data_IF_305741537135
#
_entry.id   IF_305741537135
#
_cell.length_a   1.000
_cell.length_b   1.000
_cell.length_c   1.000
_cell.angle_alpha   90.00
_cell.angle_beta   90.00
_cell.angle_gamma   90.00
#
_symmetry.space_group_name_H-M   'P 1'
#
loop_
_entity.id
_entity.type
_entity.pdbx_description
1 polymer ?
#
# COMPACT_ATOMS: atom_id res chain seq x y z
N UNK A 1 44.03 -69.24 -35.73
CA UNK A 1 42.82 -69.61 -36.88
C UNK A 1 42.00 -68.47 -36.87
N UNK A 2 41.64 -67.46 -38.15
CA UNK A 2 40.84 -66.30 -39.16
C UNK A 2 40.04 -66.95 -39.84
N UNK A 3 38.85 -67.02 -39.77
CA UNK A 3 37.59 -67.03 -40.69
C UNK A 3 36.66 -65.96 -40.52
N UNK A 4 36.87 -64.65 -41.44
CA UNK A 4 36.22 -64.38 -41.79
C UNK A 4 34.12 -64.35 -42.01
N UNK A 5 33.93 -62.95 -42.31
CA UNK A 5 32.82 -62.88 -43.72
C UNK A 5 31.82 -62.38 -42.65
N UNK A 6 31.09 -61.51 -43.64
CA UNK A 6 29.57 -60.91 -43.90
C UNK A 6 28.52 -60.15 -42.84
N UNK A 7 28.43 -58.69 -43.14
CA UNK A 7 27.30 -57.80 -43.49
C UNK A 7 26.04 -58.82 -42.76
N UNK A 8 24.85 -57.61 -42.11
CA UNK A 8 23.43 -58.31 -42.13
C UNK A 8 22.97 -56.51 -42.36
N UNK A 9 22.24 -55.86 -43.00
CA UNK A 9 21.28 -54.63 -43.21
C UNK A 9 20.30 -54.82 -42.29
N UNK A 10 20.21 -53.91 -41.44
CA UNK A 10 18.30 -54.13 -41.39
C UNK A 10 18.06 -52.08 -41.78
N UNK A 11 16.91 -52.34 -42.40
CA UNK A 11 16.29 -51.41 -42.73
C UNK A 11 15.38 -50.68 -41.82
N UNK A 12 15.26 -49.76 -41.03
CA UNK A 12 14.11 -48.62 -40.72
C UNK A 12 13.58 -47.76 -41.61
N UNK A 13 12.38 -47.52 -41.59
CA UNK A 13 11.53 -47.36 -42.70
C UNK A 13 11.05 -45.68 -41.68
N UNK A 14 11.04 -45.09 -42.75
CA UNK A 14 10.29 -43.39 -43.10
C UNK A 14 9.42 -42.93 -41.42
N UNK A 15 9.44 -41.76 -40.75
CA UNK A 15 8.40 -41.23 -40.22
C UNK A 15 8.48 -39.90 -40.02
N UNK A 16 8.25 -38.92 -41.22
CA UNK A 16 8.04 -37.76 -40.86
C UNK A 16 6.72 -37.17 -40.58
N UNK A 17 7.08 -37.00 -39.38
CA UNK A 17 5.92 -36.49 -38.44
C UNK A 17 5.77 -34.78 -38.71
N UNK A 18 4.92 -34.22 -39.29
CA UNK A 18 4.44 -33.50 -39.95
C UNK A 18 3.48 -32.33 -38.45
N UNK A 19 4.61 -31.13 -38.60
CA UNK A 19 4.02 -30.45 -36.88
C UNK A 19 2.98 -29.05 -37.42
N UNK A 20 2.07 -29.47 -36.71
CA UNK A 20 0.63 -28.54 -37.22
C UNK A 20 1.50 -26.99 -37.07
N UNK A 21 0.71 -26.25 -37.72
CA UNK A 21 0.92 -25.15 -36.70
C UNK A 21 0.28 -24.32 -36.16
N UNK A 22 1.19 -23.87 -35.26
CA UNK A 22 0.27 -23.30 -34.07
C UNK A 22 -0.26 -21.97 -34.27
N UNK A 23 -1.53 -21.64 -33.93
CA UNK A 23 -1.98 -20.56 -33.96
C UNK A 23 -1.49 -19.23 -33.64
N UNK A 24 -0.96 -17.86 -34.13
CA UNK A 24 -0.59 -16.77 -33.52
C UNK A 24 -1.35 -16.22 -32.78
N UNK A 25 -1.65 -15.89 -31.19
CA UNK A 25 -1.93 -15.60 -30.62
C UNK A 25 -1.59 -13.89 -30.92
N UNK A 26 -2.95 -12.79 -30.98
CA UNK A 26 -2.45 -11.41 -30.96
C UNK A 26 -2.17 -10.98 -29.72
N UNK A 27 -1.11 -9.54 -30.62
CA UNK A 27 -0.29 -9.38 -29.69
C UNK A 27 -1.58 -8.57 -28.35
N UNK A 28 -0.56 -8.42 -26.86
CA UNK A 28 -1.91 -8.29 -26.18
C UNK A 28 -1.83 -6.57 -26.45
N UNK A 29 -3.28 -6.10 -26.57
CA UNK A 29 -4.07 -4.76 -27.01
C UNK A 29 -3.41 -4.27 -25.56
N UNK A 30 -2.33 -3.60 -25.14
CA UNK A 30 -1.96 -2.69 -23.85
C UNK A 30 -2.71 -2.25 -23.30
N UNK A 31 -3.93 -2.48 -22.29
CA UNK A 31 -4.51 -1.93 -21.49
C UNK A 31 -3.42 -0.82 -20.97
N UNK A 32 -2.50 0.46 -21.54
CA UNK A 32 -2.02 1.04 -21.10
C UNK A 32 -3.55 1.88 -19.89
N UNK A 33 -3.15 1.11 -18.45
CA UNK A 33 -3.46 1.61 -17.51
C UNK A 33 -2.44 2.93 -17.01
N UNK A 34 -3.05 4.04 -17.93
CA UNK A 34 -2.59 5.44 -17.39
C UNK A 34 -2.19 5.18 -16.02
N UNK A 35 -0.93 5.20 -15.12
CA UNK A 35 -0.55 5.59 -14.01
C UNK A 35 -1.01 6.80 -13.72
N UNK A 36 -2.06 6.68 -12.72
CA UNK A 36 -2.14 8.12 -12.09
C UNK A 36 -1.21 8.67 -11.67
N UNK A 37 -0.65 9.54 -11.56
CA UNK A 37 0.74 10.16 -10.66
C UNK A 37 0.34 9.67 -9.39
N UNK A 38 1.17 8.70 -8.46
CA UNK A 38 0.52 8.95 -7.09
C UNK A 38 0.71 10.15 -6.35
N UNK A 39 -0.35 10.58 -5.79
CA UNK A 39 -0.11 11.50 -5.07
C UNK A 39 1.19 11.58 -4.25
N UNK A 40 2.02 13.22 -4.19
CA UNK A 40 3.03 13.44 -3.14
C UNK A 40 2.46 13.08 -1.63
N UNK A 41 2.85 12.43 -0.98
CA UNK A 41 2.39 12.21 0.34
C UNK A 41 2.70 13.39 1.67
N UNK A 42 2.40 14.25 1.54
CA UNK A 42 2.48 15.57 1.83
C UNK A 42 2.22 15.57 3.75
N UNK A 43 3.05 16.55 4.17
CA UNK A 43 2.75 16.86 5.43
C UNK A 43 1.41 16.94 6.09
N UNK A 44 1.07 16.15 7.56
CA UNK A 44 0.12 16.53 8.15
C UNK A 44 0.15 17.17 9.31
N UNK A 45 -1.10 18.05 9.45
CA UNK A 45 -1.33 18.49 11.34
C UNK A 45 -2.54 18.03 11.62
N UNK A 46 -2.00 18.14 13.28
CA UNK A 46 -2.85 17.15 14.28
C UNK A 46 -3.68 18.72 15.62
N UNK A 47 -4.79 18.94 15.43
CA UNK A 47 -5.13 19.57 16.59
C UNK A 47 -6.27 18.31 17.37
N UNK A 48 -6.44 18.96 18.90
CA UNK A 48 -7.07 18.05 19.96
C UNK A 48 -8.53 19.34 20.71
N UNK A 49 -9.30 19.39 20.61
CA UNK A 49 -10.12 20.04 21.59
C UNK A 49 -10.78 18.76 22.60
N UNK A 50 -11.01 19.25 23.72
CA UNK A 50 -11.74 18.40 24.57
C UNK A 50 -12.83 18.06 24.84
N UNK A 51 -13.49 16.71 24.86
CA UNK A 51 -14.74 16.61 25.35
C UNK A 51 -15.45 16.49 26.37
N UNK A 52 -17.08 16.51 26.69
CA UNK A 52 -17.41 16.29 27.82
C UNK A 52 -16.72 15.42 28.44
N UNK A 53 -15.90 14.45 28.60
CA UNK A 53 -15.53 13.50 29.07
C UNK A 53 -13.90 13.55 29.49
N UNK A 54 -13.31 14.48 30.74
CA UNK A 54 -11.72 14.54 30.96
C UNK A 54 -11.32 13.34 30.52
N UNK A 55 -10.08 13.98 29.98
CA UNK A 55 -8.87 13.42 29.49
C UNK A 55 -9.34 12.56 27.85
N UNK A 56 -10.53 12.70 27.40
CA UNK A 56 -10.74 12.64 25.96
C UNK A 56 -10.53 13.80 25.11
N UNK A 57 -10.85 13.74 24.24
CA UNK A 57 -10.64 14.39 22.87
C UNK A 57 -10.92 14.59 21.53
N UNK A 58 -11.92 15.60 20.88
CA UNK A 58 -11.69 15.35 19.84
C UNK A 58 -10.37 16.41 19.04
N UNK A 59 -9.79 14.67 17.85
CA UNK A 59 -8.77 14.75 17.44
C UNK A 59 -8.91 15.29 16.02
N UNK A 60 -8.76 16.14 15.38
CA UNK A 60 -8.48 16.11 14.18
C UNK A 60 -6.84 16.22 13.42
N UNK A 61 -7.38 15.63 12.38
CA UNK A 61 -5.77 15.39 11.69
C UNK A 61 -6.41 15.62 10.28
N UNK A 62 -5.00 16.62 9.42
CA UNK A 62 -5.61 17.37 7.82
C UNK A 62 -4.11 17.42 7.58
N UNK A 63 -4.11 17.78 6.54
CA UNK A 63 -3.39 17.59 5.40
C UNK A 63 -2.47 19.41 5.65
N UNK A 64 -1.37 19.74 5.66
CA UNK A 64 -1.10 21.06 5.76
C UNK A 64 -1.65 21.92 4.61
N UNK A 65 -1.31 23.18 5.10
CA UNK A 65 -2.60 23.97 3.94
C UNK A 65 -1.35 24.36 2.63
N UNK A 66 -0.33 24.24 2.92
CA UNK A 66 0.62 24.35 1.72
C UNK A 66 1.01 23.17 0.61
N UNK A 67 0.43 21.99 1.23
CA UNK A 67 -0.24 20.79 0.29
C UNK A 67 -0.74 20.96 -1.10
N UNK A 68 -0.47 20.44 -2.35
CA UNK A 68 -1.00 20.73 -3.73
C UNK A 68 -2.60 19.96 -3.18
N UNK A 69 -3.88 20.74 -4.20
CA UNK A 69 -4.86 19.87 -4.02
C UNK A 69 -4.78 18.69 -5.03
N UNK A 70 -5.34 17.71 -4.22
CA UNK A 70 -5.32 16.35 -4.75
C UNK A 70 -4.33 15.52 -4.25
N UNK A 71 -3.88 15.69 -3.20
CA UNK A 71 -2.88 15.37 -2.78
C UNK A 71 -3.52 14.22 -1.44
N UNK A 72 -2.92 13.57 -0.94
CA UNK A 72 -3.05 12.30 0.12
C UNK A 72 -2.30 12.23 1.05
N UNK A 73 -2.70 11.61 2.34
CA UNK A 73 -1.65 11.30 3.32
C UNK A 73 -2.13 10.18 3.81
N UNK A 74 -1.50 9.14 4.59
CA UNK A 74 -2.06 7.84 5.22
C UNK A 74 -1.59 8.11 6.73
N UNK A 75 -2.36 8.05 7.19
CA UNK A 75 -2.50 8.41 8.93
C UNK A 75 -3.56 7.21 9.55
N UNK A 76 -2.28 7.17 11.23
CA UNK A 76 -3.61 6.33 12.17
C UNK A 76 -2.96 7.08 13.72
N UNK A 77 -4.38 6.90 14.22
CA UNK A 77 -3.91 7.12 15.77
C UNK A 77 -3.20 5.79 16.36
N UNK A 78 -2.80 6.06 17.41
CA UNK A 78 -1.83 5.10 17.71
C UNK A 78 -1.47 5.73 19.46
N UNK A 79 -1.79 4.62 20.39
CA UNK A 79 -1.79 4.25 21.78
C UNK A 79 -0.36 4.45 22.28
N UNK A 80 -0.27 5.00 22.95
CA UNK A 80 1.01 4.83 23.75
C UNK A 80 1.06 3.67 24.55
N UNK A 81 0.22 3.23 25.17
CA UNK A 81 0.01 1.89 25.64
C UNK A 81 -0.67 0.96 25.41
N UNK A 82 -1.00 0.88 23.81
CA UNK A 82 -1.15 -0.25 22.61
C UNK A 82 -2.85 0.29 22.39
N UNK A 83 -2.61 0.09 20.41
CA UNK A 83 -4.01 0.14 20.28
C UNK A 83 -3.89 0.95 19.26
N UNK A 84 -4.66 0.83 18.01
CA UNK A 84 -4.60 1.47 16.66
C UNK A 84 -5.98 2.20 16.44
N UNK A 85 -5.95 3.48 15.69
CA UNK A 85 -7.58 4.02 14.89
C UNK A 85 -7.17 4.11 14.01
N UNK A 86 -7.85 3.76 12.70
CA UNK A 86 -8.61 2.57 12.49
C UNK A 86 -7.86 1.22 13.15
N UNK A 87 -8.53 0.33 13.75
CA UNK A 87 -8.07 -1.06 14.17
C UNK A 87 -6.78 -1.72 13.30
N UNK A 88 -6.97 -1.24 12.01
CA UNK A 88 -6.34 -1.71 11.00
C UNK A 88 -5.70 -0.86 9.76
N UNK A 89 -4.38 -0.96 9.34
CA UNK A 89 -3.81 -0.69 8.75
C UNK A 89 -3.88 1.00 8.69
N UNK A 90 -3.91 2.44 7.80
CA UNK A 90 -3.55 3.31 7.54
C UNK A 90 -4.89 3.79 7.15
N UNK A 91 -5.86 4.96 7.77
CA UNK A 91 -6.28 5.73 6.88
C UNK A 91 -6.07 6.65 6.02
N UNK A 92 -6.30 6.72 4.96
CA UNK A 92 -6.08 8.04 3.66
C UNK A 92 -6.64 9.20 4.12
N UNK A 93 -6.36 10.30 4.32
CA UNK A 93 -7.03 11.54 4.31
C UNK A 93 -6.85 12.53 3.08
N UNK A 94 -7.62 13.27 2.46
CA UNK A 94 -7.30 14.37 1.95
C UNK A 94 -7.29 15.82 2.18
N UNK A 95 -7.45 16.91 1.57
CA UNK A 95 -7.68 18.25 2.32
C UNK A 95 -9.41 17.84 2.20
N UNK A 96 -9.94 17.93 1.13
CA UNK A 96 -11.57 17.64 1.55
C UNK A 96 -11.97 16.80 2.49
N UNK A 97 -11.26 15.44 2.62
CA UNK A 97 -11.87 14.88 4.05
C UNK A 97 -10.78 14.14 5.37
N UNK A 98 -10.75 15.28 6.36
CA UNK A 98 -9.60 14.76 7.08
C UNK A 98 -10.06 13.87 8.08
N UNK A 99 -9.44 13.22 9.12
CA UNK A 99 -10.07 12.89 9.87
C UNK A 99 -10.32 13.19 11.03
N UNK A 100 -11.41 13.14 11.25
CA UNK A 100 -12.20 13.91 12.56
C UNK A 100 -12.75 12.59 13.71
N UNK A 101 -12.11 12.07 14.67
CA UNK A 101 -12.52 11.12 15.80
C UNK A 101 -12.63 11.97 17.31
N UNK A 102 -13.58 11.51 17.89
CA UNK A 102 -14.06 11.90 19.13
C UNK A 102 -13.84 10.77 20.36
N UNK A 103 -13.72 10.92 21.52
CA UNK A 103 -13.49 9.76 22.29
C UNK A 103 -11.85 9.25 22.29
N UNK A 104 -10.98 9.97 21.92
CA UNK A 104 -9.48 9.55 21.80
C UNK A 104 -8.77 10.20 23.06
N UNK A 105 -8.44 9.13 23.86
CA UNK A 105 -7.48 9.24 24.79
C UNK A 105 -6.11 10.37 24.82
N UNK A 106 -6.35 11.12 26.38
CA UNK A 106 -4.87 12.20 26.12
C UNK A 106 -3.52 11.75 25.91
N UNK A 107 -3.37 10.21 26.30
CA UNK A 107 -2.16 9.52 25.59
C UNK A 107 -1.84 8.65 24.18
N UNK A 108 -3.05 8.71 23.37
CA UNK A 108 -2.79 9.22 21.48
C UNK A 108 -2.01 9.91 21.15
N UNK A 109 -1.23 9.29 19.90
CA UNK A 109 -0.76 10.59 19.22
C UNK A 109 -1.17 10.00 18.33
N UNK A 110 -0.30 10.27 16.52
CA UNK A 110 -0.60 10.18 14.92
C UNK A 110 0.31 9.84 14.53
N UNK A 111 0.41 8.52 14.21
CA UNK A 111 1.20 7.97 12.80
C UNK A 111 0.93 8.10 11.43
N UNK A 112 1.78 9.11 11.29
CA UNK A 112 1.54 9.31 9.30
C UNK A 112 2.65 8.40 8.79
N UNK A 113 2.39 8.05 7.43
CA UNK A 113 3.15 7.17 7.12
C UNK A 113 3.34 7.89 5.49
N UNK A 114 4.74 8.25 5.31
CA UNK A 114 5.68 8.92 4.34
C UNK A 114 5.54 7.75 3.48
N UNK A 115 6.38 8.09 1.72
CA UNK A 115 5.90 7.52 0.82
C UNK A 115 7.17 6.37 1.07
N UNK A 116 7.98 6.26 1.60
CA UNK A 116 9.10 5.31 1.58
C UNK A 116 8.14 3.63 2.67
N UNK A 117 7.14 4.37 2.75
CA UNK A 117 7.01 3.02 3.95
C UNK A 117 6.99 3.41 5.70
N UNK A 118 7.34 4.77 5.43
CA UNK A 118 8.21 4.85 7.39
C UNK A 118 7.19 5.38 7.65
N UNK A 119 7.02 4.77 9.27
CA UNK A 119 6.00 5.51 9.49
C UNK A 119 6.48 6.91 10.79
N UNK A 120 6.30 8.36 10.85
CA UNK A 120 6.82 9.06 11.62
C UNK A 120 5.69 9.75 12.77
N UNK A 121 5.87 9.27 14.12
CA UNK A 121 5.12 9.58 15.27
C UNK A 121 5.06 11.33 15.43
N UNK A 122 3.41 11.86 15.11
CA UNK A 122 3.31 13.22 15.68
C UNK A 122 2.94 13.15 16.88
N UNK A 123 3.20 13.71 18.02
CA UNK A 123 2.39 14.50 18.91
C UNK A 123 0.96 15.65 18.96
N UNK A 124 0.39 14.97 19.38
CA UNK A 124 -1.39 15.98 19.33
C UNK A 124 -1.27 16.78 20.56
N UNK A 125 -0.69 18.62 19.89
CA UNK A 125 -0.92 19.38 20.69
C UNK A 125 -2.63 19.34 21.26
N UNK A 126 -2.00 19.99 22.69
CA UNK A 126 -2.91 19.95 23.64
C UNK A 126 -3.71 18.85 24.21
N UNK A 127 -3.41 17.79 23.81
CA UNK A 127 -3.41 16.54 25.02
C UNK A 127 -3.04 16.62 26.25
N UNK A 128 -3.41 16.14 27.51
CA UNK A 128 -2.98 16.28 28.81
C UNK A 128 -3.89 15.30 29.12
N UNK A 129 -3.35 15.16 30.53
CA UNK A 129 -3.86 14.23 31.40
C UNK A 129 -4.53 14.59 31.78
N UNK A 130 -6.17 13.87 32.42
CA UNK A 130 -7.18 14.50 33.04
C UNK A 130 -6.74 15.24 34.63
N UNK A 131 -6.94 15.96 34.90
CA UNK A 131 -6.90 16.96 36.27
C UNK A 131 -7.73 16.39 37.43
#
# INVERSE_FOLDING_TARGET
MRLYFTLAALLIPSGAAAIPPVPALPPPTGLMAQARPAPSLCRVTASARETVLPGFYLVTVRLRPECPPGTVADVRLESYIGGTYPRVGFQRITKAAPLIRSGIPWWWRVGWRAQSGTVYPLVIPGMRPPR
#
